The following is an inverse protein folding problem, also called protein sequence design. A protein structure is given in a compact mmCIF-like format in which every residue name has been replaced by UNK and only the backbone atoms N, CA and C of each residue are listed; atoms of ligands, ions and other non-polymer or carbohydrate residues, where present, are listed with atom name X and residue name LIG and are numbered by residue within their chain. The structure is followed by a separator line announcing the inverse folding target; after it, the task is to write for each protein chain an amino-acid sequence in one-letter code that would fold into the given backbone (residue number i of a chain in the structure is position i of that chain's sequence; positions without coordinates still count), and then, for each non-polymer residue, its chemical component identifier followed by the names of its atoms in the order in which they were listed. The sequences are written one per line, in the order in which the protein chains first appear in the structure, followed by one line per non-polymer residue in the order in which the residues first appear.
data_IF_862244522140
#
_entry.id   IF_862244522140
#
_cell.length_a   1.000
_cell.length_b   1.000
_cell.length_c   1.000
_cell.angle_alpha   90.00
_cell.angle_beta   90.00
_cell.angle_gamma   90.00
#
_symmetry.space_group_name_H-M   'P 1'
#
loop_
_entity.id
_entity.type
_entity.pdbx_description
1 polymer ?
#
# COMPACT_ATOMS: atom_id res chain seq x y z
N UNK A 1 -6.07 -19.75 12.36
CA UNK A 1 -6.83 -20.84 11.27
C UNK A 1 -6.73 -19.97 10.07
N UNK A 2 -7.90 -18.95 10.19
CA UNK A 2 -7.87 -17.52 9.05
C UNK A 2 -6.56 -17.01 8.99
N UNK A 3 -5.92 -16.39 9.34
CA UNK A 3 -4.65 -15.87 9.42
C UNK A 3 -3.73 -16.35 8.63
N UNK A 4 -3.16 -17.96 9.17
CA UNK A 4 -2.58 -18.27 8.49
C UNK A 4 -3.05 -18.89 7.67
N UNK A 5 -4.28 -19.06 7.08
CA UNK A 5 -4.21 -20.10 5.65
C UNK A 5 -4.74 -18.82 4.36
N UNK A 6 -5.56 -17.87 4.80
CA UNK A 6 -6.03 -16.86 4.10
C UNK A 6 -5.13 -15.41 4.01
N UNK A 7 -5.16 -14.60 5.61
CA UNK A 7 -4.35 -13.77 4.99
C UNK A 7 -3.06 -13.83 4.36
N UNK A 8 -2.36 -14.94 5.08
CA UNK A 8 -0.83 -15.78 4.71
C UNK A 8 -0.79 -15.19 3.19
N UNK A 9 -1.35 -15.95 2.18
CA UNK A 9 -1.91 -16.67 1.01
C UNK A 9 -2.36 -14.84 0.42
N UNK A 10 -3.14 -14.00 0.76
CA UNK A 10 -3.40 -12.65 0.24
C UNK A 10 -2.27 -11.64 0.34
N UNK A 11 -1.42 -11.36 1.63
CA UNK A 11 -0.44 -10.98 1.83
C UNK A 11 0.87 -11.46 1.05
N UNK A 12 1.20 -12.96 0.71
CA UNK A 12 2.17 -13.44 -0.19
C UNK A 12 2.00 -12.54 -1.63
N UNK A 13 3.54 -11.85 -1.69
CA UNK A 13 3.84 -11.36 -3.06
C UNK A 13 2.83 -10.19 -3.85
N UNK A 14 2.32 -9.44 -2.77
CA UNK A 14 0.84 -9.04 -3.07
C UNK A 14 1.22 -7.40 -3.24
N UNK A 15 2.26 -6.72 -3.21
CA UNK A 15 3.43 -5.52 -4.00
C UNK A 15 3.23 -6.46 -5.39
N UNK A 16 3.33 -7.25 -6.28
CA UNK A 16 3.09 -7.75 -7.17
C UNK A 16 1.82 -7.26 -7.92
N UNK A 17 1.24 -7.50 -7.29
CA UNK A 17 -0.66 -6.89 -7.63
C UNK A 17 -0.82 -5.81 -7.98
N UNK A 18 0.18 -4.98 -7.91
CA UNK A 18 0.28 -3.25 -8.44
C UNK A 18 -0.75 -2.94 -9.75
N UNK A 19 -1.84 -2.34 -9.84
CA UNK A 19 -2.19 -2.66 -11.26
C UNK A 19 -3.09 -3.40 -12.04
N UNK A 20 -3.07 -4.35 -11.06
CA UNK A 20 -4.08 -5.47 -11.72
C UNK A 20 -5.19 -4.90 -12.43
N UNK A 21 -6.30 -5.30 -13.71
CA UNK A 21 -7.56 -5.00 -13.53
C UNK A 21 -8.54 -5.22 -12.32
N UNK A 22 -9.06 -4.57 -12.03
CA UNK A 22 -10.27 -4.24 -10.60
C UNK A 22 -10.79 -5.94 -10.83
N UNK A 23 -10.85 -6.56 -11.81
CA UNK A 23 -12.28 -7.70 -11.52
C UNK A 23 -11.34 -8.32 -11.08
N UNK A 24 -9.81 -8.90 -11.36
CA UNK A 24 -8.89 -10.07 -10.88
C UNK A 24 -8.71 -9.15 -9.18
N UNK A 25 -8.76 -7.79 -8.94
CA UNK A 25 -8.78 -7.48 -7.28
C UNK A 25 -9.44 -7.76 -6.56
N UNK A 26 -11.24 -8.28 -7.61
CA UNK A 26 -12.45 -8.06 -6.77
C UNK A 26 -12.37 -9.56 -6.25
N UNK A 27 -11.70 -10.41 -7.19
CA UNK A 27 -11.50 -11.60 -6.74
C UNK A 27 -11.44 -11.83 -5.44
N UNK A 28 -10.15 -11.54 -5.10
CA UNK A 28 -9.37 -11.74 -3.93
C UNK A 28 -9.90 -10.80 -2.72
N UNK A 29 -10.77 -9.82 -3.13
CA UNK A 29 -11.80 -8.99 -1.86
C UNK A 29 -12.61 -9.82 -1.72
N UNK A 30 -13.19 -10.23 -2.76
CA UNK A 30 -14.74 -11.67 -2.18
C UNK A 30 -13.98 -13.11 -1.52
N UNK A 31 -12.86 -13.06 -1.23
CA UNK A 31 -12.53 -14.50 -0.77
C UNK A 31 -11.73 -13.55 0.37
N UNK A 32 -11.36 -12.02 0.92
CA UNK A 32 -11.01 -12.00 2.47
C UNK A 32 -12.82 -11.28 3.15
N UNK A 33 -13.48 -10.84 2.36
CA UNK A 33 -14.79 -10.92 2.55
C UNK A 33 -15.29 -12.15 3.02
N UNK A 34 -15.65 -13.40 2.54
CA UNK A 34 -15.93 -14.28 2.93
C UNK A 34 -15.08 -14.37 4.24
N UNK A 35 -13.64 -14.83 4.42
CA UNK A 35 -13.37 -14.68 5.45
C UNK A 35 -14.02 -13.89 6.60
N UNK A 36 -13.55 -12.79 6.52
CA UNK A 36 -14.01 -11.71 7.27
C UNK A 36 -15.65 -12.61 8.01
N UNK A 37 -16.62 -12.89 7.28
CA UNK A 37 -18.15 -13.11 7.57
C UNK A 37 -17.89 -14.64 8.05
N UNK A 38 -17.02 -15.41 7.88
CA UNK A 38 -16.46 -16.52 8.61
C UNK A 38 -16.80 -16.89 10.46
N UNK A 39 -15.38 -14.94 9.94
CA UNK A 39 -14.90 -14.85 11.66
C UNK A 39 -16.17 -14.56 12.15
N UNK A 40 -17.04 -13.37 12.08
CA UNK A 40 -17.56 -13.03 12.19
C UNK A 40 -19.29 -13.05 12.33
N UNK A 41 -19.33 -14.37 12.24
CA UNK A 41 -20.64 -14.93 11.49
C UNK A 41 -21.73 -14.15 11.05
N UNK A 42 -21.67 -12.91 10.31
CA UNK A 42 -22.30 -12.45 10.01
C UNK A 42 -23.11 -12.63 8.13
N UNK A 43 -24.31 -12.90 8.54
CA UNK A 43 -25.01 -13.44 6.85
C UNK A 43 -24.39 -12.74 5.60
N UNK A 44 -25.03 -13.58 4.80
CA UNK A 44 -24.29 -13.50 3.15
C UNK A 44 -24.96 -11.42 2.78
N UNK A 45 -25.98 -11.27 3.32
CA UNK A 45 -26.64 -10.09 2.85
C UNK A 45 -26.21 -9.25 3.49
N UNK A 46 -25.73 -8.74 4.83
CA UNK A 46 -25.10 -7.98 4.98
C UNK A 46 -23.96 -7.29 4.43
N UNK A 47 -24.11 -5.62 5.02
CA UNK A 47 -22.45 -4.94 4.71
C UNK A 47 -21.44 -5.60 5.02
N UNK A 48 -20.21 -5.57 3.73
CA UNK A 48 -19.00 -5.99 4.51
C UNK A 48 -18.29 -4.92 4.72
N UNK A 49 -18.27 -3.66 4.68
CA UNK A 49 -17.29 -2.58 4.88
C UNK A 49 -17.72 -2.32 6.93
N UNK A 50 -18.91 -2.57 7.70
CA UNK A 50 -18.53 -2.46 8.73
C UNK A 50 -18.33 -3.74 9.64
N UNK A 51 -18.34 -4.81 9.26
CA UNK A 51 -17.72 -5.69 9.59
C UNK A 51 -15.73 -5.42 9.46
N UNK A 52 -15.14 -5.45 8.50
CA UNK A 52 -13.89 -5.29 8.24
C UNK A 52 -13.14 -4.19 8.70
N UNK A 53 -14.34 -3.04 9.29
CA UNK A 53 -14.03 -1.92 10.06
C UNK A 53 -13.43 -2.50 11.46
N UNK A 54 -14.87 -3.57 11.83
CA UNK A 54 -14.62 -3.80 13.37
C UNK A 54 -13.20 -4.86 13.84
N UNK A 55 -12.93 -5.35 12.44
CA UNK A 55 -11.96 -6.73 12.68
C UNK A 55 -10.30 -5.36 12.53
N UNK A 56 -10.68 -4.40 12.01
CA UNK A 56 -9.52 -3.67 11.68
C UNK A 56 -8.74 -4.26 10.26
N UNK A 57 -9.14 -4.93 9.03
CA UNK A 57 -8.91 -5.18 8.12
C UNK A 57 -8.95 -4.43 7.13
N UNK A 58 -7.72 -4.06 6.49
CA UNK A 58 -7.55 -3.65 5.24
C UNK A 58 -8.22 -3.76 3.84
N UNK A 59 -9.28 -3.18 2.77
CA UNK A 59 -9.11 -4.14 1.90
C UNK A 59 -7.74 -4.32 1.17
N UNK A 60 -8.20 -5.49 0.39
CA UNK A 60 -7.45 -5.93 -0.83
C UNK A 60 -6.48 -4.67 -1.32
N UNK A 61 -6.91 -3.89 -1.92
CA UNK A 61 -6.22 -2.29 -2.81
C UNK A 61 -5.41 -1.90 -1.53
N UNK A 62 -5.76 -1.80 -0.49
CA UNK A 62 -5.20 -0.92 0.50
C UNK A 62 -4.03 -1.77 0.84
N UNK A 63 -4.12 -3.30 0.99
CA UNK A 63 -2.99 -4.03 0.99
C UNK A 63 -1.84 -3.99 0.47
N UNK A 64 -2.13 -3.90 -0.98
CA UNK A 64 -1.64 -3.89 -1.97
C UNK A 64 -0.50 -2.43 -1.97
N UNK A 65 -1.28 -1.24 -1.48
CA UNK A 65 -0.45 -0.48 -1.85
C UNK A 65 0.71 0.13 -0.25
N UNK A 66 -0.06 -0.81 0.52
CA UNK A 66 0.48 -0.87 1.77
C UNK A 66 2.33 -1.47 1.80
N UNK A 67 1.80 -2.07 1.12
CA UNK A 67 3.38 -3.27 1.10
C UNK A 67 4.27 -2.52 0.08
N UNK A 68 3.62 -2.22 -0.40
CA UNK A 68 4.81 -0.75 -1.92
C UNK A 68 5.11 -0.01 -1.09
N UNK A 69 4.68 0.80 -0.17
CA UNK A 69 5.11 2.10 0.62
C UNK A 69 5.42 1.43 1.81
N UNK A 70 5.16 0.36 1.93
CA UNK A 70 6.61 -0.32 3.29
C UNK A 70 7.97 -0.49 2.62
N UNK A 71 7.65 -1.27 1.54
CA UNK A 71 9.16 -1.35 0.52
C UNK A 71 9.85 0.14 0.23
N UNK A 72 9.11 0.97 -0.12
CA UNK A 72 9.16 2.30 -0.10
C UNK A 72 10.21 2.70 0.71
N UNK A 73 9.73 2.83 1.79
CA UNK A 73 9.89 3.51 2.80
C UNK A 73 11.39 2.60 3.55
N UNK A 74 11.42 1.28 3.39
CA UNK A 74 12.77 0.51 3.73
C UNK A 74 13.94 0.69 2.31
N UNK A 75 13.55 0.94 1.54
CA UNK A 75 14.51 1.34 0.37
C UNK A 75 15.31 2.96 0.54
N UNK A 76 14.00 3.31 0.91
CA UNK A 76 14.92 4.84 1.39
C UNK A 76 15.61 5.41 2.61
N UNK A 77 15.31 3.94 3.30
CA UNK A 77 15.96 3.92 4.45
C UNK A 77 16.78 3.09 5.18
N UNK A 78 17.75 2.49 3.48
CA UNK A 78 18.79 1.71 3.62
C UNK A 78 18.52 0.33 3.92
N UNK A 79 17.03 -0.19 4.71
CA UNK A 79 16.83 -1.45 5.29
C UNK A 79 16.43 -2.53 4.08
N UNK A 80 16.47 -1.99 2.66
CA UNK A 80 15.83 -2.83 1.27
C UNK A 80 17.22 -2.96 0.34
N UNK A 81 17.05 -4.17 -0.60
CA UNK A 81 18.09 -4.68 -0.83
C UNK A 81 18.74 -3.30 -2.28
N UNK A 82 19.95 -3.27 -2.52
CA UNK A 82 20.46 -2.23 -3.18
C UNK A 82 19.68 -1.80 -4.54
N UNK A 83 19.19 -3.17 -5.05
CA UNK A 83 18.79 -2.79 -6.39
C UNK A 83 17.59 -2.29 -6.64
N UNK A 84 16.59 -2.60 -5.15
CA UNK A 84 15.16 -1.63 -4.93
C UNK A 84 15.39 -0.14 -4.69
N UNK A 85 16.55 0.18 -3.79
CA UNK A 85 16.82 1.48 -3.50
C UNK A 85 17.45 2.28 -5.06
N UNK A 86 18.01 1.50 -5.91
CA UNK A 86 18.46 2.11 -7.46
C UNK A 86 17.28 2.43 -8.40
N UNK A 87 16.18 1.93 -7.64
CA UNK A 87 15.43 2.25 -8.68
C UNK A 87 14.38 3.23 -8.25
N UNK A 88 14.86 3.67 -7.65
CA UNK A 88 14.28 5.16 -6.73
C UNK A 88 15.16 5.96 -7.11
N UNK A 89 14.60 7.15 -7.29
CA UNK A 89 15.12 8.69 -6.93
C UNK A 89 15.00 9.38 -6.45
N UNK A 90 15.33 9.97 -5.65
CA UNK A 90 14.72 11.40 -4.28
C UNK A 90 15.11 12.51 -5.41
N UNK A 91 13.86 13.34 -5.32
CA UNK A 91 13.52 14.51 -5.95
C UNK A 91 14.53 16.04 -5.01
N UNK A 92 15.74 16.16 -5.53
CA UNK A 92 16.66 17.52 -5.23
C UNK A 92 16.25 18.69 -5.76
N UNK A 93 15.46 19.94 -5.17
CA UNK A 93 15.11 21.35 -6.14
C UNK A 93 16.83 21.46 -5.76
N UNK A 94 16.14 22.77 -6.88
CA UNK A 94 17.79 23.64 -7.20
C UNK A 94 18.00 24.61 -5.92
N UNK A 95 16.76 24.87 -5.38
CA UNK A 95 16.59 25.77 -4.49
C UNK A 95 15.99 25.42 -3.25
N UNK A 96 15.69 26.05 -2.13
CA UNK A 96 14.99 25.32 -0.77
C UNK A 96 13.54 25.97 -1.03
N UNK A 97 12.41 24.84 -0.99
CA UNK A 97 11.44 24.94 -0.98
C UNK A 97 10.79 24.38 0.35
N UNK A 98 9.20 24.92 0.74
CA UNK A 98 8.80 24.36 1.41
C UNK A 98 8.41 22.95 1.56
N UNK A 99 8.35 22.65 0.14
CA UNK A 99 8.44 21.19 0.44
C UNK A 99 9.26 20.11 0.37
N UNK A 100 10.89 21.10 0.56
CA UNK A 100 11.65 20.45 0.96
C UNK A 100 12.13 19.48 2.27
N UNK A 101 10.87 19.66 3.49
CA UNK A 101 10.84 19.12 4.56
C UNK A 101 10.65 17.82 4.49
N UNK A 102 10.23 17.49 3.47
CA UNK A 102 9.54 15.83 2.84
C UNK A 102 10.40 15.32 2.09
N UNK A 103 11.43 14.15 2.07
CA UNK A 103 11.76 13.21 0.85
C UNK A 103 10.66 13.09 -0.16
N UNK A 104 11.01 13.51 -1.49
CA UNK A 104 9.67 13.32 -2.48
C UNK A 104 10.63 12.40 -3.48
N UNK A 105 9.37 11.61 -4.42
CA UNK A 105 10.56 10.68 -5.57
C UNK A 105 9.68 11.28 -6.61
N UNK A 106 10.72 11.00 -7.45
CA UNK A 106 11.09 11.08 -9.17
C UNK A 106 10.12 9.87 -10.01
N UNK A 107 9.04 10.38 -9.83
CA UNK A 107 8.02 9.31 -11.05
C UNK A 107 8.86 9.14 -12.50
N UNK A 108 9.45 8.51 -12.91
CA UNK A 108 10.27 8.44 -14.44
C UNK A 108 8.75 8.33 -15.35
N UNK A 109 9.34 8.73 -16.91
CA UNK A 109 8.44 9.02 -17.27
C UNK A 109 8.21 7.75 -18.32
N UNK A 110 6.83 6.90 -18.14
CA UNK A 110 6.36 5.86 -18.97
C UNK A 110 5.76 5.49 -20.04
N UNK A 111 6.23 4.41 -21.33
CA UNK A 111 5.79 5.17 -22.64
C UNK A 111 4.80 3.92 -22.35
N UNK A 112 4.30 2.71 -21.58
CA UNK A 112 2.97 1.81 -21.60
C UNK A 112 2.58 2.12 -20.44
N UNK A 113 1.43 3.04 -20.19
CA UNK A 113 0.34 2.76 -19.09
C UNK A 113 0.26 1.70 -18.50
N UNK A 114 -0.13 0.71 -19.26
CA UNK A 114 -0.28 -1.05 -18.60
C UNK A 114 0.82 -1.46 -17.84
N UNK A 115 2.21 -1.85 -18.65
CA UNK A 115 2.36 -2.20 -18.22
C UNK A 115 3.71 -1.61 -17.31
N UNK A 116 4.00 -0.35 -17.84
CA UNK A 116 5.13 0.58 -17.33
C UNK A 116 4.48 1.55 -16.14
N UNK A 117 2.93 1.40 -15.83
CA UNK A 117 2.38 2.27 -14.59
C UNK A 117 2.50 0.82 -13.28
N UNK A 118 2.96 -0.59 -13.20
CA UNK A 118 2.65 -1.48 -12.36
C UNK A 118 4.21 -1.57 -11.99
N UNK A 119 5.18 -1.06 -12.38
CA UNK A 119 6.72 -1.33 -12.41
C UNK A 119 6.65 -0.84 -10.77
N UNK A 120 7.47 -1.04 -9.90
CA UNK A 120 8.00 -0.44 -8.72
C UNK A 120 9.07 0.57 -8.98
N UNK A 121 9.52 1.10 -9.82
CA UNK A 121 9.80 2.24 -10.14
C UNK A 121 8.74 3.30 -10.43
N UNK A 122 7.56 3.10 -11.34
CA UNK A 122 6.67 4.26 -11.57
C UNK A 122 5.63 4.52 -10.27
N UNK A 123 5.46 3.02 -9.39
CA UNK A 123 4.15 3.03 -8.67
C UNK A 123 4.42 3.52 -7.31
N UNK A 124 5.61 3.20 -7.09
CA UNK A 124 6.52 3.73 -5.68
C UNK A 124 6.47 5.37 -5.59
N UNK A 125 6.78 6.17 -6.21
CA UNK A 125 6.82 7.22 -5.81
C UNK A 125 5.95 7.97 -6.33
N UNK A 126 4.77 7.33 -7.16
CA UNK A 126 3.55 7.89 -7.55
C UNK A 126 2.77 8.02 -5.87
N UNK A 127 2.82 6.62 -5.26
CA UNK A 127 1.85 6.35 -4.27
C UNK A 127 2.82 6.99 -2.96
N UNK A 128 3.88 7.42 -2.89
CA UNK A 128 4.63 8.02 -1.68
C UNK A 128 4.42 9.59 -1.95
N UNK A 129 4.42 10.22 -2.85
CA UNK A 129 4.08 11.53 -2.82
C UNK A 129 2.65 11.82 -2.68
N UNK A 130 1.56 10.78 -3.06
CA UNK A 130 0.22 10.77 -2.59
C UNK A 130 -0.21 10.91 -1.21
N UNK A 131 0.76 10.90 -0.34
CA UNK A 131 0.67 10.69 1.31
C UNK A 131 0.54 11.75 2.58
N UNK A 132 0.14 11.89 2.68
CA UNK A 132 0.36 13.07 3.51
C UNK A 132 2.07 13.06 4.22
N UNK A 133 2.15 14.45 4.81
CA UNK A 133 3.41 14.23 5.29
C UNK A 133 3.74 14.22 6.67
N UNK A 134 2.68 13.97 7.22
CA UNK A 134 2.78 13.42 8.82
C UNK A 134 3.33 11.85 8.75
N UNK A 135 2.72 11.39 7.41
CA UNK A 135 2.50 9.89 7.55
C UNK A 135 4.16 9.47 6.64
N UNK A 136 4.89 10.43 5.84
CA UNK A 136 6.11 10.59 5.10
C UNK A 136 6.98 10.85 6.20
N UNK A 137 7.10 11.44 6.91
CA UNK A 137 8.05 11.83 7.99
C UNK A 137 7.93 11.30 9.40
N UNK A 138 7.47 9.88 9.33
CA UNK A 138 7.66 9.17 10.19
C UNK A 138 8.69 9.29 10.24
N UNK A 139 9.72 8.77 11.85
CA UNK A 139 10.79 8.60 12.54
C UNK A 139 11.19 7.37 12.58
N UNK A 140 10.86 6.43 12.35
CA UNK A 140 11.18 4.80 12.56
C UNK A 140 10.04 3.94 11.75
N UNK A 141 9.94 2.61 11.22
CA UNK A 141 9.43 1.71 10.42
C UNK A 141 8.05 1.57 10.94
N UNK A 142 8.38 1.32 12.38
CA UNK A 142 7.26 1.23 13.82
C UNK A 142 6.18 2.34 13.44
N UNK A 143 5.99 3.44 13.45
CA UNK A 143 5.54 4.40 13.38
C UNK A 143 4.71 4.95 12.16
N UNK A 144 6.04 4.39 10.69
CA UNK A 144 5.17 4.34 9.79
C UNK A 144 4.12 3.65 9.34
N UNK A 145 4.85 2.51 9.61
CA UNK A 145 3.58 1.21 9.54
C UNK A 145 1.99 1.45 10.56
N UNK A 146 2.05 1.45 11.72
CA UNK A 146 0.97 2.17 12.46
C UNK A 146 0.15 3.69 11.61
N UNK A 147 1.20 4.16 11.06
CA UNK A 147 0.42 5.57 10.75
C UNK A 147 -0.05 5.44 9.12
N UNK A 148 0.32 4.76 9.03
CA UNK A 148 0.26 4.42 7.03
C UNK A 148 -1.11 3.88 7.36
N UNK A 149 -1.27 2.68 8.45
CA UNK A 149 -2.26 1.31 8.53
C UNK A 149 -3.23 2.26 8.86
N UNK A 150 -3.42 3.39 10.21
CA UNK A 150 -4.86 4.06 10.03
C UNK A 150 -5.11 4.93 9.08
N UNK A 151 -4.06 5.76 8.45
CA UNK A 151 -4.45 6.24 7.05
C UNK A 151 -5.39 6.11 6.18
N UNK A 152 -4.93 4.23 5.51
CA UNK A 152 -5.40 3.66 4.81
C UNK A 152 -6.95 2.97 5.35
N UNK A 153 -6.86 2.94 7.04
CA UNK A 153 -8.47 2.78 7.03
C UNK A 153 -9.21 3.65 7.27
N UNK A 154 -8.63 4.96 7.35
CA UNK A 154 -9.53 6.20 7.05
C UNK A 154 -10.17 6.19 5.45
N UNK A 155 -9.12 6.11 4.92
CA UNK A 155 -9.86 6.53 3.40
C UNK A 155 -10.88 5.37 2.91
N UNK A 156 -10.85 3.98 3.41
CA UNK A 156 -11.35 3.11 3.50
C UNK A 156 -12.66 3.04 3.72
N UNK A 157 -12.99 3.59 4.92
CA UNK A 157 -14.27 3.44 5.35
C UNK A 157 -14.96 5.05 5.78
N UNK A 158 -14.54 5.94 5.78
CA UNK A 158 -14.77 7.23 5.90
C UNK A 158 -14.84 8.45 5.04
#
# INVERSE_FOLDING_TARGET
LIHALVTSLIDYCNALLTGIPSKLMNKLQTVQNSAARVLSRTPYTAHISPVLQQLHWLPVKYRVEFKILLLTYKALHNLAPQYLTQLLHVYTPSRALRSSSSISLVAPWIRLTTMGARSFSYAAPRLWNSLPLDVRNSECLLTFKKRHKTYHLIQAFF
#
